data_IF_964034517810
#
_entry.id   IF_964034517810
#
_cell.length_a   1.000
_cell.length_b   1.000
_cell.length_c   1.000
_cell.angle_alpha   90.00
_cell.angle_beta   90.00
_cell.angle_gamma   90.00
#
_symmetry.space_group_name_H-M   'P 1'
#
loop_
_entity.id
_entity.type
_entity.pdbx_description
1 polymer ?
#
# COMPACT_ATOMS: atom_id res chain seq x y z
N UNK A 1 4.27 -3.65 17.17
CA UNK A 1 3.65 -1.83 17.48
C UNK A 1 2.61 -1.88 18.26
N UNK A 2 2.43 -0.72 19.18
CA UNK A 2 1.43 -0.68 20.21
C UNK A 2 0.14 -0.90 19.74
N UNK A 3 -1.06 -1.53 20.68
CA UNK A 3 -2.08 -1.79 20.26
C UNK A 3 -2.87 -0.33 20.27
N UNK A 4 -2.70 0.14 21.26
CA UNK A 4 -3.28 1.54 21.18
C UNK A 4 -3.25 2.92 19.45
N UNK A 5 -1.88 2.48 19.48
CA UNK A 5 -1.42 3.33 18.00
C UNK A 5 -2.33 2.42 16.29
N UNK A 6 -1.90 1.25 16.57
CA UNK A 6 -2.51 0.66 15.61
C UNK A 6 -4.06 1.23 15.54
N UNK A 7 -5.06 1.16 16.71
CA UNK A 7 -6.54 1.19 16.75
C UNK A 7 -6.86 2.92 16.01
N UNK A 8 -5.82 3.82 16.65
CA UNK A 8 -6.07 5.14 16.30
C UNK A 8 -5.24 5.44 14.70
N UNK A 9 -4.69 4.76 14.37
CA UNK A 9 -4.20 4.36 12.81
C UNK A 9 -5.64 4.08 11.46
N UNK A 10 -6.14 2.51 12.24
CA UNK A 10 -7.46 2.01 12.11
C UNK A 10 -8.73 3.30 11.68
N UNK A 11 -9.15 3.64 13.02
CA UNK A 11 -9.65 4.84 12.65
C UNK A 11 -9.54 6.21 11.92
N UNK A 12 -8.35 6.38 12.11
CA UNK A 12 -7.82 7.65 10.85
C UNK A 12 -7.62 7.04 9.31
N UNK A 13 -7.68 5.97 8.77
CA UNK A 13 -7.13 5.79 7.50
C UNK A 13 -8.51 4.27 6.87
N UNK A 14 -9.50 4.31 7.98
CA UNK A 14 -10.27 3.25 7.07
C UNK A 14 -11.32 3.94 6.50
N UNK A 15 -11.57 3.15 5.26
CA UNK A 15 -12.17 4.14 4.25
C UNK A 15 -12.00 4.70 3.42
N UNK A 16 -10.75 5.49 3.82
CA UNK A 16 -9.69 6.85 3.08
C UNK A 16 -9.19 6.70 1.85
N UNK A 17 -9.41 6.98 0.81
CA UNK A 17 -8.47 7.10 -0.18
C UNK A 17 -7.00 7.41 -0.12
N UNK A 18 -6.38 6.39 -0.52
CA UNK A 18 -4.81 7.30 -0.28
C UNK A 18 -4.16 6.67 -1.47
N UNK A 19 -3.29 7.47 -2.05
CA UNK A 19 -2.61 7.18 -3.15
C UNK A 19 -1.21 7.39 -3.09
N UNK A 20 -0.55 6.57 -3.40
CA UNK A 20 0.94 6.03 -2.95
C UNK A 20 1.03 5.98 -4.26
N UNK A 21 2.57 7.49 -4.43
CA UNK A 21 3.74 7.62 -5.84
C UNK A 21 4.55 6.73 -5.25
N UNK A 22 4.71 5.76 -6.51
CA UNK A 22 6.34 5.08 -5.96
C UNK A 22 5.79 3.84 -6.05
N UNK A 23 5.62 2.35 -6.61
CA UNK A 23 5.64 1.30 -6.09
C UNK A 23 7.12 0.72 -5.89
N UNK A 24 8.04 1.35 -6.60
CA UNK A 24 9.57 0.86 -7.06
C UNK A 24 10.18 -0.23 -7.02
N UNK A 25 11.38 -0.62 -6.88
CA UNK A 25 11.72 -1.77 -7.39
C UNK A 25 12.44 -2.86 -6.14
N UNK A 26 12.41 -1.78 -5.14
CA UNK A 26 12.59 -2.03 -3.57
C UNK A 26 11.82 -2.00 -2.83
N UNK A 27 10.13 -2.62 -3.30
CA UNK A 27 9.42 -2.41 -2.47
C UNK A 27 8.91 -1.73 -1.74
N UNK A 28 9.12 -0.50 -1.54
CA UNK A 28 8.77 0.13 -0.53
C UNK A 28 7.26 1.05 -0.53
N UNK A 29 7.03 1.17 -1.94
CA UNK A 29 5.57 0.96 -2.18
C UNK A 29 4.65 0.22 -2.07
N UNK A 30 4.71 -1.27 -2.24
CA UNK A 30 4.66 -2.59 -1.95
C UNK A 30 4.12 -2.02 -0.32
N UNK A 31 5.30 -1.98 0.30
CA UNK A 31 4.90 -1.81 1.88
C UNK A 31 3.83 -0.66 2.62
N UNK A 32 4.25 0.06 1.60
CA UNK A 32 3.36 1.38 2.16
C UNK A 32 1.64 1.14 1.54
N UNK A 33 1.23 0.13 0.25
CA UNK A 33 0.17 -0.63 0.32
C UNK A 33 0.09 -1.02 1.23
N UNK A 34 0.26 -2.29 1.20
CA UNK A 34 0.14 -3.49 2.18
C UNK A 34 -0.74 -2.88 3.46
N UNK A 35 0.15 -1.54 4.35
CA UNK A 35 -0.21 -1.37 5.20
C UNK A 35 -1.11 -0.30 5.14
N UNK A 36 -1.58 0.57 4.37
CA UNK A 36 -2.82 1.26 4.43
C UNK A 36 -3.85 0.67 3.83
N UNK A 37 -4.20 -0.61 3.14
CA UNK A 37 -4.92 -1.63 3.11
C UNK A 37 -5.23 -2.57 4.07
N UNK A 38 -4.32 -2.58 5.11
CA UNK A 38 -4.18 -3.54 6.53
C UNK A 38 -5.06 -2.57 7.63
N UNK A 39 -5.10 -0.88 7.08
CA UNK A 39 -6.08 -0.32 8.33
C UNK A 39 -6.99 0.44 7.57
N UNK A 40 -7.64 -0.73 6.31
CA UNK A 40 -8.92 -0.34 6.00
C UNK A 40 -9.04 0.30 4.97
N UNK A 41 -7.82 1.24 5.02
CA UNK A 41 -7.90 2.17 3.29
C UNK A 41 -8.36 2.32 2.19
N UNK A 42 -8.56 2.30 1.06
CA UNK A 42 -8.26 2.19 -0.11
C UNK A 42 -7.51 2.70 -1.29
N UNK A 43 -6.41 1.55 -1.24
CA UNK A 43 -5.42 2.33 -1.87
C UNK A 43 -5.03 2.44 -3.51
N UNK A 44 -4.43 3.49 -3.92
CA UNK A 44 -4.08 3.24 -5.43
C UNK A 44 -2.53 3.43 -5.49
N UNK A 45 -1.81 2.65 -6.27
CA UNK A 45 -0.52 3.32 -6.32
C UNK A 45 -0.14 3.75 -7.86
N UNK A 46 0.33 4.14 -7.69
CA UNK A 46 1.24 4.75 -9.47
C UNK A 46 2.75 4.82 -9.52
N UNK A 47 2.97 4.14 -10.31
CA UNK A 47 4.68 5.11 -10.83
C UNK A 47 4.99 4.80 -12.22
N UNK A 48 6.36 6.12 -12.34
CA UNK A 48 6.51 6.09 -13.79
C UNK A 48 7.17 4.40 -14.85
N UNK A 49 7.38 3.50 -13.93
CA UNK A 49 7.84 2.41 -14.86
C UNK A 49 7.11 1.38 -15.74
N UNK A 50 7.29 0.62 -15.81
CA UNK A 50 6.37 0.08 -17.12
C UNK A 50 5.42 -1.32 -15.89
N UNK A 51 4.87 -2.29 -16.15
CA UNK A 51 4.52 -3.16 -15.66
C UNK A 51 5.98 -4.31 -15.40
N UNK A 52 6.52 -4.43 -16.24
CA UNK A 52 7.23 -5.65 -16.51
C UNK A 52 8.76 -4.99 -15.73
N UNK A 53 8.89 -3.31 -15.70
CA UNK A 53 10.26 -3.39 -14.78
C UNK A 53 9.76 -3.55 -13.37
N UNK A 54 7.97 -3.67 -13.14
CA UNK A 54 7.86 -3.72 -11.66
C UNK A 54 7.23 -4.79 -11.12
N UNK A 55 7.39 -5.90 -12.65
CA UNK A 55 6.88 -7.24 -12.10
C UNK A 55 6.88 -8.09 -10.67
N UNK A 56 8.17 -7.75 -10.11
CA UNK A 56 8.29 -8.52 -8.49
C UNK A 56 7.66 -7.70 -7.67
N UNK A 57 7.40 -6.46 -7.73
CA UNK A 57 6.51 -5.85 -7.03
C UNK A 57 4.61 -5.81 -7.13
N UNK A 58 4.82 -6.16 -8.54
CA UNK A 58 3.08 -6.27 -8.48
C UNK A 58 2.87 -7.74 -8.02
N UNK A 59 3.39 -8.36 -8.36
CA UNK A 59 3.53 -10.24 -7.66
C UNK A 59 3.13 -10.14 -6.37
N UNK A 60 3.92 -8.93 -5.54
CA UNK A 60 3.37 -9.20 -4.38
C UNK A 60 2.24 -8.50 -4.06
N UNK A 61 1.31 -7.97 -4.72
CA UNK A 61 0.49 -7.36 -4.53
C UNK A 61 -1.05 -7.93 -5.13
N UNK A 62 -0.90 -9.04 -5.68
CA UNK A 62 -1.84 -9.89 -6.87
C UNK A 62 -2.67 -10.45 -6.24
N UNK A 63 -2.58 -10.35 -4.63
CA UNK A 63 -4.00 -10.99 -4.26
C UNK A 63 -4.57 -9.89 -3.00
N UNK A 64 -4.07 -8.64 -2.90
CA UNK A 64 -4.56 -7.39 -3.19
C UNK A 64 -6.16 -6.73 -3.61
N UNK A 65 -7.24 -6.33 -3.27
CA UNK A 65 -8.07 -5.84 -3.93
C UNK A 65 -8.14 -4.86 -4.33
#
# INVERSE_FOLDING_TARGET
MNEKLIDELRQKYEGKKVLVVGLGLQMGGVGLAKFFNELGAKVIVTDKKTPEQLRASVELLKNYP
#
